data_IF_789577455728
#
_entry.id   IF_789577455728
#
_cell.length_a   1.000
_cell.length_b   1.000
_cell.length_c   1.000
_cell.angle_alpha   90.00
_cell.angle_beta   90.00
_cell.angle_gamma   90.00
#
_symmetry.space_group_name_H-M   'P 1'
#
loop_
_entity.id
_entity.type
_entity.pdbx_description
1 polymer ?
#
# COMPACT_ATOMS: atom_id res chain seq x y z
N UNK A 1 9.81 -3.27 7.19
CA UNK A 1 9.23 -2.20 6.11
C UNK A 1 9.21 -1.16 6.93
N UNK A 2 10.43 -0.14 7.34
CA UNK A 2 10.63 1.01 8.25
C UNK A 2 9.42 2.52 7.68
N UNK A 3 9.23 2.43 6.54
CA UNK A 3 8.79 3.56 5.44
C UNK A 3 8.04 3.01 5.39
N UNK A 4 6.65 3.07 4.90
CA UNK A 4 5.80 2.56 4.35
C UNK A 4 5.71 3.21 2.71
N UNK A 5 6.52 4.21 2.14
CA UNK A 5 7.33 5.07 0.95
C UNK A 5 8.31 4.15 0.58
N UNK A 6 8.94 2.88 1.17
CA UNK A 6 10.26 2.50 0.59
C UNK A 6 9.58 1.89 -0.75
N UNK A 7 8.71 0.84 -0.22
CA UNK A 7 8.61 0.09 -1.45
C UNK A 7 8.30 0.71 -2.64
N UNK A 8 7.55 1.59 -2.45
CA UNK A 8 6.96 2.53 -3.58
C UNK A 8 8.29 3.17 -4.50
N UNK A 9 9.16 4.05 -3.85
CA UNK A 9 10.35 4.41 -3.98
C UNK A 9 11.51 3.58 -4.44
N UNK A 10 11.49 2.13 -4.05
CA UNK A 10 12.34 1.38 -4.54
C UNK A 10 11.89 0.69 -5.87
N UNK A 11 10.17 0.49 -6.41
CA UNK A 11 9.90 0.37 -7.60
C UNK A 11 10.09 1.29 -8.91
N UNK A 12 9.83 2.55 -7.89
CA UNK A 12 10.06 3.64 -9.04
C UNK A 12 11.99 4.11 -9.35
N UNK A 13 12.49 3.32 -8.68
CA UNK A 13 14.00 3.45 -8.81
C UNK A 13 14.40 2.28 -10.11
N UNK A 14 13.56 1.37 -9.87
CA UNK A 14 13.86 -0.09 -10.68
C UNK A 14 13.33 -0.19 -12.35
N UNK A 15 12.39 0.84 -12.19
CA UNK A 15 11.40 1.63 -13.53
C UNK A 15 11.78 2.68 -13.77
N UNK A 16 12.91 3.48 -13.55
CA UNK A 16 13.43 4.99 -13.94
C UNK A 16 11.78 5.60 -14.04
N UNK A 17 11.13 5.44 -12.94
CA UNK A 17 9.85 6.28 -12.93
C UNK A 17 10.35 7.41 -12.02
N UNK A 18 9.98 8.71 -12.83
CA UNK A 18 10.38 10.07 -12.24
C UNK A 18 9.41 11.48 -12.07
N UNK A 19 8.31 10.76 -11.84
CA UNK A 19 6.83 11.26 -12.05
C UNK A 19 6.57 11.18 -10.14
N UNK A 20 5.67 11.80 -10.20
CA UNK A 20 4.55 12.01 -8.80
C UNK A 20 4.92 10.21 -7.90
N UNK A 21 5.56 10.23 -6.93
CA UNK A 21 5.60 9.19 -6.09
C UNK A 21 5.15 9.22 -4.21
N UNK A 22 4.23 8.60 -3.78
CA UNK A 22 3.70 9.03 -2.87
C UNK A 22 2.57 7.32 -1.86
N UNK A 23 2.84 6.87 -0.88
CA UNK A 23 1.94 6.13 -0.91
C UNK A 23 0.75 6.16 0.35
N UNK A 24 -0.20 5.25 -0.21
CA UNK A 24 -1.52 5.69 0.44
C UNK A 24 -1.78 4.66 1.94
N UNK A 25 -2.26 5.16 2.87
CA UNK A 25 -2.72 4.63 3.84
C UNK A 25 -4.36 4.31 4.03
N UNK A 26 -5.18 3.51 3.98
CA UNK A 26 -6.35 3.60 4.27
C UNK A 26 -6.60 1.63 4.86
N UNK A 27 -6.15 1.47 5.83
CA UNK A 27 -5.86 0.08 6.40
C UNK A 27 -5.87 -0.88 5.07
N UNK A 28 -7.20 -1.95 5.15
CA UNK A 28 -7.33 -3.20 4.08
C UNK A 28 -7.70 -2.58 3.23
N UNK A 29 -8.31 -1.33 2.77
CA UNK A 29 -8.73 -0.84 1.46
C UNK A 29 -7.71 0.18 0.59
N UNK A 30 -6.28 0.35 1.07
CA UNK A 30 -4.94 0.86 0.83
C UNK A 30 -5.35 0.45 -0.57
N UNK A 31 -5.09 -0.92 -1.01
CA UNK A 31 -4.88 -0.89 -2.23
C UNK A 31 -5.90 -0.62 -3.52
N UNK A 32 -7.31 -0.65 -3.32
CA UNK A 32 -8.39 -0.06 -3.69
C UNK A 32 -8.11 1.41 -4.16
N UNK A 33 -8.06 2.05 -2.73
CA UNK A 33 -8.39 4.01 -2.68
C UNK A 33 -7.16 4.39 -3.78
N UNK A 34 -5.53 3.15 -3.67
CA UNK A 34 -4.31 3.34 -5.01
C UNK A 34 -5.33 3.73 -6.03
N UNK A 35 -5.71 2.81 -6.36
CA UNK A 35 -6.34 2.52 -7.68
C UNK A 35 -7.29 3.78 -8.11
N UNK A 36 -8.16 3.82 -7.42
CA UNK A 36 -9.15 5.03 -7.78
C UNK A 36 -8.49 6.23 -7.40
N UNK A 37 -7.86 6.53 -6.82
CA UNK A 37 -6.70 7.40 -7.06
C UNK A 37 -6.05 7.88 -8.28
N UNK A 38 -5.50 7.18 -8.75
CA UNK A 38 -4.92 6.48 -9.84
C UNK A 38 -5.78 6.80 -11.33
N UNK A 39 -7.17 6.32 -11.06
CA UNK A 39 -8.07 6.73 -11.96
C UNK A 39 -8.24 7.96 -12.22
N UNK A 40 -8.87 8.88 -11.02
CA UNK A 40 -8.99 10.33 -10.49
C UNK A 40 -7.87 11.14 -11.64
N UNK A 41 -6.51 10.83 -11.36
CA UNK A 41 -5.43 11.61 -11.94
C UNK A 41 -5.38 11.79 -13.39
N UNK A 42 -5.54 10.26 -13.68
CA UNK A 42 -6.05 10.21 -15.30
C UNK A 42 -7.15 10.92 -15.90
N UNK A 43 -7.71 10.77 -15.09
CA UNK A 43 -9.57 11.43 -15.58
C UNK A 43 -9.34 13.15 -15.44
N UNK A 44 -8.76 13.13 -14.83
CA UNK A 44 -8.51 14.85 -14.44
C UNK A 44 -7.09 15.66 -15.27
N UNK A 45 -7.11 15.11 -15.95
CA UNK A 45 -5.45 15.15 -16.56
C UNK A 45 -4.62 15.06 -15.93
N UNK A 46 -4.20 14.80 -14.55
CA UNK A 46 -2.88 14.86 -13.65
C UNK A 46 -1.59 14.33 -14.43
N UNK A 47 -2.55 12.88 -14.97
CA UNK A 47 -1.09 11.97 -15.29
C UNK A 47 -1.40 11.21 -16.56
N UNK A 48 -1.07 10.68 -17.15
CA UNK A 48 -1.16 10.10 -18.97
C UNK A 48 -1.33 7.97 -18.21
N UNK A 49 -0.22 7.68 -17.13
CA UNK A 49 -0.06 6.44 -16.69
C UNK A 49 0.15 7.05 -15.25
N UNK A 50 -0.42 5.77 -14.68
CA UNK A 50 0.10 5.99 -13.20
C UNK A 50 0.20 4.46 -12.42
N UNK A 51 1.36 4.19 -11.94
CA UNK A 51 1.63 2.95 -11.23
C UNK A 51 1.33 2.72 -10.02
N UNK A 52 0.02 1.73 -9.70
CA UNK A 52 -0.42 1.84 -8.66
C UNK A 52 -0.43 0.50 -7.64
N UNK A 53 -0.72 -0.01 -7.02
CA UNK A 53 -1.09 -1.29 -6.32
C UNK A 53 -0.75 -1.07 -4.27
N UNK A 54 -0.46 -2.37 -3.68
CA UNK A 54 -0.44 -2.37 -2.05
C UNK A 54 0.24 -3.32 -1.97
N UNK A 55 1.21 -3.37 -0.99
CA UNK A 55 1.93 -5.08 -0.27
C UNK A 55 1.91 -4.38 1.14
N UNK A 56 1.26 -5.33 1.61
CA UNK A 56 1.68 -6.02 3.67
C UNK A 56 2.56 -6.91 3.50
N UNK A 57 3.35 -6.78 4.48
CA UNK A 57 3.79 -7.98 5.09
C UNK A 57 4.13 -7.93 6.70
N UNK A 58 2.97 -9.10 6.96
CA UNK A 58 3.27 -9.15 8.56
C UNK A 58 3.99 -10.17 9.15
N UNK A 59 5.01 -9.80 8.65
CA UNK A 59 6.78 -10.46 9.40
C UNK A 59 6.58 -10.06 10.89
N UNK A 60 6.68 -11.23 11.60
CA UNK A 60 6.40 -10.87 12.83
C UNK A 60 6.61 -12.10 13.63
N UNK A 61 8.18 -12.44 14.31
CA UNK A 61 9.17 -13.03 15.04
C UNK A 61 8.50 -13.79 16.13
N UNK A 62 7.71 -12.79 16.81
CA UNK A 62 6.87 -13.04 18.25
C UNK A 62 5.53 -13.21 17.83
N UNK A 63 5.00 -12.42 16.78
CA UNK A 63 2.94 -13.21 17.10
C UNK A 63 1.94 -12.07 17.59
N UNK A 64 2.92 -11.17 18.13
CA UNK A 64 2.92 -9.83 18.47
C UNK A 64 1.43 -9.46 17.34
N UNK A 65 1.58 -8.90 16.25
CA UNK A 65 0.56 -8.40 15.18
C UNK A 65 -0.54 -9.44 14.96
N UNK A 66 -0.60 -10.41 15.02
CA UNK A 66 -1.67 -11.27 14.63
C UNK A 66 -2.08 -11.87 16.22
N UNK A 67 -1.64 -11.39 17.01
CA UNK A 67 -2.74 -11.70 18.55
C UNK A 67 -3.03 -9.87 18.98
N UNK A 68 -2.90 -8.97 18.29
CA UNK A 68 -3.20 -7.65 17.93
C UNK A 68 -4.45 -7.98 17.68
N UNK A 69 -4.73 -8.73 16.22
CA UNK A 69 -6.00 -8.79 15.17
C UNK A 69 -7.10 -9.65 16.22
N UNK A 70 -6.01 -11.31 16.86
CA UNK A 70 -7.28 -11.93 17.90
C UNK A 70 -7.57 -11.07 18.74
N UNK A 71 -7.26 -10.36 19.60
CA UNK A 71 -7.50 -9.78 20.34
C UNK A 71 -9.22 -8.53 20.58
N UNK A 72 -8.86 -8.12 19.27
CA UNK A 72 -9.74 -7.63 18.28
C UNK A 72 -10.86 -8.15 17.99
N UNK A 73 -10.62 -9.56 18.01
CA UNK A 73 -11.78 -10.78 17.60
C UNK A 73 -11.85 -11.14 16.39
N UNK A 74 -11.18 -10.23 15.26
CA UNK A 74 -10.95 -10.11 13.85
C UNK A 74 -11.05 -11.46 13.01
N UNK A 75 -10.23 -12.21 13.63
CA UNK A 75 -9.57 -13.33 13.24
C UNK A 75 -10.35 -14.27 13.39
N UNK A 76 -10.68 -15.42 12.54
CA UNK A 76 -11.44 -16.64 12.21
C UNK A 76 -10.76 -17.68 13.39
N UNK A 77 -11.80 -18.19 14.39
CA UNK A 77 -11.34 -18.84 15.70
C UNK A 77 -11.69 -20.25 14.87
N UNK A 78 -10.03 -21.24 15.25
CA UNK A 78 -10.51 -22.69 15.14
C UNK A 78 -10.64 -23.48 16.23
#
# INVERSE_FOLDING_TARGET
IVMHNSASAWVSILLGIKGANYTLNSSCSSGTYAVGEAFRKIKEGHAKMVLTGGVECMKDENGCFMRGFDSLGTLTRS
#
